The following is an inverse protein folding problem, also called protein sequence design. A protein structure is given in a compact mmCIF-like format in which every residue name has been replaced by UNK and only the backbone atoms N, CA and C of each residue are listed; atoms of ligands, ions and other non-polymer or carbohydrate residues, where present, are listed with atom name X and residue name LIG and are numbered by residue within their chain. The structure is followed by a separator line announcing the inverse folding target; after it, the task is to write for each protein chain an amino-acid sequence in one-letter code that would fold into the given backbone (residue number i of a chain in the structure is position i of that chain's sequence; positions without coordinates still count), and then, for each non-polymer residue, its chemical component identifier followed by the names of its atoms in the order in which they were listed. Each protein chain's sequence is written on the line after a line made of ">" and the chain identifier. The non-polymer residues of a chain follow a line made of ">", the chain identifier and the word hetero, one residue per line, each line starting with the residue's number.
data_IF_737199964543
#
_entry.id   IF_737199964543
#
_cell.length_a   1.000
_cell.length_b   1.000
_cell.length_c   1.000
_cell.angle_alpha   90.00
_cell.angle_beta   90.00
_cell.angle_gamma   90.00
#
_symmetry.space_group_name_H-M   'P 1'
#
loop_
_entity.id
_entity.type
_entity.pdbx_description
1 polymer ?
#
# COMPACT_ATOMS: atom_id res chain seq x y z
N UNK A 1 6.93 31.97 65.54
CA UNK A 1 6.41 30.87 64.39
C UNK A 1 7.27 29.52 65.08
N UNK A 2 6.11 28.44 65.20
CA UNK A 2 7.04 26.99 66.19
C UNK A 2 7.41 26.53 64.48
N UNK A 3 8.75 25.94 64.83
CA UNK A 3 9.59 25.29 63.89
C UNK A 3 8.75 23.35 63.89
N UNK A 4 8.60 23.14 65.42
CA UNK A 4 7.76 21.75 64.75
C UNK A 4 6.73 22.15 65.69
N UNK A 5 5.53 21.31 65.36
CA UNK A 5 3.99 20.97 65.66
C UNK A 5 3.98 19.53 65.58
N UNK A 6 3.27 19.01 66.94
CA UNK A 6 2.54 17.90 66.97
C UNK A 6 1.80 17.83 67.90
N UNK A 7 1.19 16.41 68.25
CA UNK A 7 1.07 15.82 69.44
C UNK A 7 1.72 15.08 70.57
N UNK A 8 1.26 15.48 71.67
CA UNK A 8 2.19 15.14 73.24
C UNK A 8 1.22 14.80 73.70
N UNK A 9 1.63 14.04 74.83
CA UNK A 9 1.05 13.16 76.04
C UNK A 9 1.62 13.93 77.09
N UNK A 10 0.83 14.38 78.69
CA UNK A 10 1.50 14.50 79.66
C UNK A 10 0.70 13.61 80.67
N UNK A 11 1.31 13.63 81.63
CA UNK A 11 1.28 12.49 82.79
C UNK A 11 0.73 13.19 84.22
N UNK A 12 0.39 12.63 84.78
CA UNK A 12 -0.02 13.50 85.93
C UNK A 12 0.86 13.82 86.92
N UNK A 13 1.54 14.66 87.52
CA UNK A 13 2.55 14.52 88.69
C UNK A 13 3.88 14.26 87.88
N UNK A 14 4.00 14.42 86.69
CA UNK A 14 4.85 14.63 85.69
C UNK A 14 5.68 15.69 85.09
N UNK A 15 6.95 15.84 84.98
CA UNK A 15 7.47 16.92 84.54
C UNK A 15 8.02 16.28 82.73
N UNK A 16 7.86 15.34 82.60
CA UNK A 16 8.20 14.53 80.72
C UNK A 16 6.88 14.97 80.12
N UNK A 17 7.16 14.81 79.45
CA UNK A 17 6.08 14.99 77.89
C UNK A 17 6.58 14.07 76.98
N UNK A 18 5.66 13.34 76.69
CA UNK A 18 5.74 12.36 75.24
C UNK A 18 5.67 12.81 74.54
N UNK A 19 6.32 12.87 72.85
CA UNK A 19 6.00 12.87 71.64
C UNK A 19 4.91 11.82 71.06
N UNK A 20 4.19 12.10 70.76
CA UNK A 20 3.17 11.11 70.22
C UNK A 20 3.24 11.22 68.68
N UNK A 21 4.34 10.34 67.83
CA UNK A 21 4.50 10.52 66.67
C UNK A 21 5.63 11.57 66.23
N UNK A 22 6.20 12.30 67.52
CA UNK A 22 7.34 13.38 67.24
C UNK A 22 8.23 12.55 67.64
N UNK A 23 9.53 13.28 66.93
CA UNK A 23 10.68 12.78 67.13
C UNK A 23 11.73 13.93 67.64
N UNK A 24 11.60 14.26 68.36
CA UNK A 24 11.57 15.95 69.38
C UNK A 24 13.86 16.20 69.08
N UNK A 25 14.63 14.54 68.95
CA UNK A 25 15.99 15.15 69.22
C UNK A 25 16.47 14.90 67.28
N UNK A 26 15.91 13.95 66.68
CA UNK A 26 16.32 13.52 65.36
C UNK A 26 15.56 14.31 64.25
N UNK A 27 14.06 14.80 64.50
CA UNK A 27 13.69 15.52 63.20
C UNK A 27 13.50 17.24 63.60
N UNK A 28 12.93 16.84 64.75
CA UNK A 28 12.53 18.59 65.45
C UNK A 28 13.76 19.15 65.75
N UNK A 29 15.12 18.73 65.91
CA UNK A 29 16.79 18.95 66.53
C UNK A 29 16.26 20.34 68.09
N UNK A 30 15.15 19.53 68.57
CA UNK A 30 14.84 20.61 70.08
C UNK A 30 16.25 20.83 70.72
N UNK A 31 16.54 21.72 71.27
CA UNK A 31 17.54 22.38 71.88
C UNK A 31 16.66 22.83 73.66
N UNK A 32 17.69 22.64 74.67
CA UNK A 32 17.81 22.71 75.85
C UNK A 32 17.70 24.44 75.77
N UNK A 33 16.11 24.95 76.68
CA UNK A 33 16.18 26.29 76.30
C UNK A 33 14.87 26.67 75.52
N UNK A 34 14.66 25.77 74.68
CA UNK A 34 13.11 25.94 73.45
C UNK A 34 12.07 25.98 74.42
N UNK A 35 10.98 27.05 73.78
CA UNK A 35 9.89 26.92 74.25
C UNK A 35 8.56 26.23 73.82
N UNK A 36 8.45 25.54 74.79
CA UNK A 36 7.07 24.68 74.09
C UNK A 36 5.92 25.04 74.61
N UNK A 37 4.75 25.32 73.54
CA UNK A 37 4.01 26.52 73.73
C UNK A 37 2.61 24.76 73.13
N UNK A 38 1.80 24.64 74.34
CA UNK A 38 0.75 23.53 74.55
C UNK A 38 -0.52 24.49 74.91
N UNK A 39 -1.79 24.11 74.16
CA UNK A 39 -3.07 24.22 75.01
C UNK A 39 -3.65 23.20 75.45
N UNK A 40 -3.99 22.64 77.05
CA UNK A 40 -4.58 21.78 77.80
C UNK A 40 -5.50 22.48 78.33
N UNK A 41 -6.85 21.98 78.73
CA UNK A 41 -7.78 21.94 79.22
C UNK A 41 -8.53 23.86 79.14
N UNK A 42 -8.16 24.47 77.41
CA UNK A 42 -8.42 25.90 77.43
C UNK A 42 -7.80 26.77 77.69
N UNK A 43 -6.38 26.54 78.28
CA UNK A 43 -5.70 27.06 78.97
C UNK A 43 -4.34 27.19 78.01
N UNK A 44 -4.14 28.04 77.76
CA UNK A 44 -2.35 28.35 76.98
C UNK A 44 -1.52 28.49 78.03
N UNK A 45 -0.29 27.35 77.60
CA UNK A 45 0.36 26.90 78.64
C UNK A 45 1.88 27.50 77.93
N UNK A 46 2.73 27.84 78.03
CA UNK A 46 4.11 27.91 77.92
C UNK A 46 5.05 27.50 78.97
N UNK A 47 5.81 26.66 78.34
CA UNK A 47 6.53 25.71 79.05
C UNK A 47 8.26 25.57 78.39
N UNK A 48 9.19 25.77 79.46
CA UNK A 48 10.64 25.63 78.96
C UNK A 48 11.30 24.17 78.88
N UNK A 49 12.01 23.88 77.77
CA UNK A 49 12.57 22.72 77.48
C UNK A 49 14.00 22.45 78.50
N UNK A 50 13.84 21.96 79.75
CA UNK A 50 14.92 21.51 80.08
C UNK A 50 15.81 20.69 80.17
N UNK A 51 15.38 19.89 79.27
CA UNK A 51 16.31 18.74 79.00
C UNK A 51 15.67 17.81 77.48
N UNK A 52 16.18 17.41 76.73
CA UNK A 52 15.75 16.19 75.60
C UNK A 52 16.30 15.05 76.53
N UNK A 53 15.25 13.65 76.66
CA UNK A 53 15.27 12.41 77.76
C UNK A 53 15.81 11.77 76.27
N UNK A 54 15.11 11.91 74.59
CA UNK A 54 15.28 10.82 74.07
C UNK A 54 14.68 11.72 72.78
N UNK A 55 14.58 10.56 71.60
CA UNK A 55 13.57 11.10 70.28
C UNK A 55 12.08 11.72 70.94
N UNK A 56 11.65 10.55 71.43
CA UNK A 56 10.00 11.00 72.00
C UNK A 56 9.71 11.61 73.54
N UNK A 57 10.58 11.92 74.19
CA UNK A 57 10.83 12.37 75.40
C UNK A 57 11.51 14.12 75.68
N UNK A 58 10.71 14.80 75.82
CA UNK A 58 11.20 16.25 76.63
C UNK A 58 11.02 16.21 78.31
N UNK A 59 12.31 16.59 79.03
CA UNK A 59 11.73 17.53 80.00
C UNK A 59 11.36 18.72 80.10
N UNK A 60 10.26 19.42 81.27
CA UNK A 60 10.26 20.44 80.76
C UNK A 60 9.62 21.28 82.48
N UNK A 61 9.83 22.77 82.14
CA UNK A 61 9.52 23.53 83.31
C UNK A 61 8.76 24.30 82.97
N UNK A 62 7.86 25.20 84.11
CA UNK A 62 7.55 26.50 83.69
C UNK A 62 8.60 27.75 83.54
N UNK A 63 8.47 28.55 83.09
CA UNK A 63 9.08 29.92 82.51
C UNK A 63 10.05 30.25 83.96
N UNK A 64 9.13 30.55 85.26
CA UNK A 64 9.82 30.80 86.47
C UNK A 64 10.73 30.05 86.67
N UNK A 65 11.34 28.83 85.96
CA UNK A 65 11.93 27.62 86.64
C UNK A 65 11.61 26.12 87.60
N UNK A 66 9.94 26.53 88.02
CA UNK A 66 9.34 25.87 88.95
C UNK A 66 9.11 24.71 87.69
N UNK A 67 9.05 23.28 88.45
CA UNK A 67 8.76 21.87 87.51
C UNK A 67 6.88 21.98 87.25
N UNK A 68 7.20 21.80 86.19
CA UNK A 68 6.01 21.61 85.46
C UNK A 68 5.26 20.13 85.72
N UNK A 69 4.17 20.32 86.82
CA UNK A 69 3.52 19.04 87.77
C UNK A 69 1.87 19.03 87.09
N UNK A 70 1.31 19.04 85.98
CA UNK A 70 0.10 18.97 85.52
C UNK A 70 -1.15 18.05 86.23
N UNK A 71 -2.03 18.43 86.80
CA UNK A 71 -3.47 17.87 87.93
C UNK A 71 -4.36 16.76 87.33
N UNK A 72 -3.55 16.89 86.02
CA UNK A 72 -4.45 15.06 85.45
C UNK A 72 -3.50 15.00 84.07
N UNK A 73 -3.56 13.75 83.84
CA UNK A 73 -2.75 13.49 82.87
C UNK A 73 -3.87 13.61 81.20
N UNK A 74 -2.86 13.84 79.59
CA UNK A 74 -3.99 14.22 78.98
C UNK A 74 -3.06 14.00 77.66
N UNK A 75 -3.74 13.59 76.72
CA UNK A 75 -3.17 12.86 75.26
C UNK A 75 -3.62 13.21 74.29
N UNK A 76 -2.81 13.61 73.29
CA UNK A 76 -3.03 14.00 71.44
C UNK A 76 -3.01 15.68 72.17
N UNK A 77 -2.51 16.55 73.02
CA UNK A 77 -2.31 17.74 73.09
C UNK A 77 -1.64 18.26 72.03
N UNK A 78 -2.10 19.36 71.10
CA UNK A 78 -1.26 20.21 70.65
C UNK A 78 -0.30 20.84 71.38
N UNK A 79 0.89 21.05 70.78
CA UNK A 79 1.71 21.91 70.77
C UNK A 79 2.48 22.20 69.79
N UNK A 80 3.55 23.39 70.03
CA UNK A 80 4.30 24.02 69.02
C UNK A 80 5.24 24.36 69.52
N UNK A 81 6.69 23.78 69.08
CA UNK A 81 8.31 24.40 69.27
C UNK A 81 8.70 25.92 69.38
N UNK A 82 9.04 26.49 70.03
CA UNK A 82 9.86 28.07 69.36
C UNK A 82 10.87 27.90 70.00
N UNK A 83 11.63 28.10 69.18
CA UNK A 83 12.92 28.54 69.75
C UNK A 83 13.59 29.76 70.87
N UNK A 84 13.84 29.73 71.61
CA UNK A 84 14.33 30.29 72.59
C UNK A 84 14.88 31.49 72.10
N UNK A 85 15.23 32.43 71.83
CA UNK A 85 15.72 33.70 71.08
C UNK A 85 16.30 34.59 72.13
N UNK A 86 16.03 34.27 73.72
CA UNK A 86 16.87 34.89 74.39
C UNK A 86 18.18 34.13 75.51
N UNK A 87 18.44 32.99 75.05
CA UNK A 87 19.68 32.54 75.16
C UNK A 87 20.57 31.73 73.77
N UNK A 88 19.57 32.63 72.81
CA UNK A 88 20.89 32.36 71.23
C UNK A 88 21.67 33.37 71.56
N UNK A 89 22.95 33.11 71.82
CA UNK A 89 24.05 34.18 71.68
C UNK A 89 24.34 34.84 70.51
N UNK A 90 24.08 36.13 70.50
CA UNK A 90 24.44 36.78 69.18
C UNK A 90 25.53 35.81 68.31
N UNK A 91 26.60 35.58 68.21
CA UNK A 91 27.32 34.29 67.77
C UNK A 91 26.59 33.25 67.14
N UNK A 92 25.55 32.62 67.41
CA UNK A 92 24.84 31.76 67.15
C UNK A 92 23.61 32.40 66.05
N UNK A 93 23.32 33.21 66.28
CA UNK A 93 22.43 34.23 65.33
C UNK A 93 22.91 34.52 63.94
N UNK A 94 24.78 35.22 64.25
CA UNK A 94 25.05 35.33 63.25
C UNK A 94 25.84 34.48 62.47
N UNK A 95 25.60 33.33 63.21
CA UNK A 95 26.11 32.25 62.35
C UNK A 95 25.09 31.23 61.29
N UNK A 96 23.80 31.38 61.75
CA UNK A 96 23.19 31.31 61.38
C UNK A 96 22.55 32.29 60.01
N UNK A 97 22.94 33.20 60.51
CA UNK A 97 22.80 34.32 59.05
C UNK A 97 23.63 34.30 58.40
N UNK A 98 24.71 33.76 59.02
CA UNK A 98 26.05 33.76 57.52
C UNK A 98 26.10 32.15 57.17
N UNK A 99 25.31 31.19 57.28
CA UNK A 99 24.96 29.99 56.64
C UNK A 99 23.88 30.09 56.03
N UNK A 100 22.90 31.25 56.56
CA UNK A 100 21.91 31.25 54.99
C UNK A 100 21.82 32.17 53.91
N UNK A 101 23.10 33.17 54.48
CA UNK A 101 23.53 34.04 53.23
C UNK A 101 24.79 33.10 52.05
N UNK A 102 25.26 32.04 53.43
CA UNK A 102 25.98 30.95 52.10
C UNK A 102 25.35 30.23 51.36
N UNK A 103 24.36 29.52 51.86
CA UNK A 103 23.28 29.06 51.51
C UNK A 103 22.58 29.48 49.94
N UNK A 104 22.81 30.47 50.11
CA UNK A 104 22.03 31.55 49.07
C UNK A 104 22.79 31.82 48.07
N UNK A 105 23.87 32.17 48.29
CA UNK A 105 25.36 32.27 46.99
C UNK A 105 25.36 31.27 46.82
N UNK A 106 25.38 30.52 47.79
CA UNK A 106 25.76 28.99 46.68
C UNK A 106 24.80 28.53 45.36
N UNK A 107 23.25 28.59 46.20
CA UNK A 107 21.97 28.65 44.74
C UNK A 107 21.99 29.59 44.07
N UNK A 108 22.37 30.86 43.85
CA UNK A 108 22.32 31.62 42.86
C UNK A 108 23.63 31.48 42.23
N UNK A 109 24.65 30.99 42.70
CA UNK A 109 25.44 30.41 41.81
C UNK A 109 24.98 29.67 40.74
N UNK A 110 24.78 28.47 41.65
CA UNK A 110 24.30 27.28 40.88
C UNK A 110 23.19 27.17 39.61
N UNK A 111 22.16 28.10 40.19
CA UNK A 111 21.28 28.50 39.15
C UNK A 111 21.66 29.26 38.26
N UNK A 112 22.58 30.45 38.22
CA UNK A 112 23.25 31.37 37.46
C UNK A 112 24.03 30.06 35.97
N UNK A 113 24.59 29.66 36.69
CA UNK A 113 25.84 28.30 36.03
C UNK A 113 24.78 27.29 35.44
N UNK A 114 23.82 26.94 35.45
CA UNK A 114 22.85 26.32 34.94
C UNK A 114 22.26 27.13 34.05
N UNK A 115 21.76 28.48 34.04
CA UNK A 115 21.16 29.11 32.92
C UNK A 115 22.03 29.61 31.48
N UNK A 116 23.39 29.86 32.01
CA UNK A 116 24.58 29.82 31.05
C UNK A 116 25.10 28.12 30.61
N UNK A 117 24.55 27.40 31.08
CA UNK A 117 25.50 25.70 30.47
C UNK A 117 25.27 25.82 29.22
N UNK A 118 25.94 25.12 28.91
CA UNK A 118 26.51 24.61 27.41
C UNK A 118 25.87 23.09 27.18
N UNK A 119 26.11 22.42 28.62
CA UNK A 119 26.24 21.26 28.47
C UNK A 119 24.77 20.89 28.94
N UNK A 120 24.12 19.11 28.61
CA UNK A 120 23.67 18.70 28.70
C UNK A 120 22.29 18.84 30.19
N UNK A 121 23.37 18.43 30.71
CA UNK A 121 22.93 18.81 32.48
C UNK A 121 23.85 19.51 33.40
N UNK A 122 23.29 19.77 34.80
CA UNK A 122 23.99 20.43 35.48
C UNK A 122 23.64 20.55 37.31
N UNK A 123 24.17 20.11 37.29
CA UNK A 123 23.96 19.64 39.12
C UNK A 123 23.94 20.46 39.92
N UNK A 124 22.77 20.10 40.86
CA UNK A 124 22.44 21.66 42.17
C UNK A 124 22.08 20.68 43.08
N UNK A 125 22.43 21.37 44.04
CA UNK A 125 22.05 21.17 45.84
C UNK A 125 20.44 21.27 45.79
N UNK A 126 20.33 20.12 46.42
CA UNK A 126 18.66 20.18 46.89
C UNK A 126 18.13 20.51 47.87
N UNK A 127 16.99 20.47 48.25
CA UNK A 127 16.74 20.77 49.75
C UNK A 127 17.51 20.76 50.97
N UNK A 128 18.00 18.98 50.73
CA UNK A 128 18.60 17.99 52.02
C UNK A 128 19.77 18.01 51.88
N UNK A 129 21.01 19.06 50.78
CA UNK A 129 21.85 19.24 50.78
C UNK A 129 22.86 18.08 49.81
N UNK A 130 21.93 17.40 49.18
CA UNK A 130 22.37 16.26 47.95
C UNK A 130 22.62 17.04 46.65
N UNK A 131 23.34 16.81 45.68
CA UNK A 131 23.82 16.67 44.85
C UNK A 131 22.59 15.75 44.00
N UNK A 132 22.14 16.85 42.85
CA UNK A 132 20.52 16.06 42.30
C UNK A 132 21.23 16.80 40.33
N UNK A 133 21.04 15.91 39.57
CA UNK A 133 21.11 16.54 38.37
C UNK A 133 19.59 16.77 37.62
N UNK A 134 19.51 18.01 37.04
CA UNK A 134 18.56 18.50 36.16
C UNK A 134 18.99 19.08 35.04
N UNK A 135 18.06 18.83 33.81
CA UNK A 135 18.33 19.19 32.05
C UNK A 135 18.81 21.21 32.02
N UNK A 136 19.59 21.75 31.59
CA UNK A 136 20.00 22.35 31.10
C UNK A 136 18.72 23.45 30.18
N UNK A 137 18.92 24.34 30.31
CA UNK A 137 17.93 25.21 28.67
C UNK A 137 18.41 24.92 27.72
N UNK A 138 19.74 24.65 27.40
CA UNK A 138 20.43 24.25 26.37
C UNK A 138 19.27 22.52 25.35
N UNK A 139 19.87 21.38 26.48
CA UNK A 139 19.09 20.40 26.33
C UNK A 139 17.53 20.48 26.14
N UNK A 140 16.78 21.36 26.89
CA UNK A 140 15.30 21.88 27.07
C UNK A 140 15.21 22.17 25.34
N UNK A 141 15.69 23.35 25.59
CA UNK A 141 15.47 23.37 24.02
C UNK A 141 15.64 22.81 22.70
N UNK A 142 16.81 21.50 22.60
CA UNK A 142 17.08 20.87 21.87
C UNK A 142 16.15 19.86 21.75
N UNK A 143 15.30 19.31 22.91
CA UNK A 143 14.55 18.25 23.34
C UNK A 143 13.04 19.35 22.23
N UNK A 144 12.82 20.17 23.02
CA UNK A 144 11.66 20.89 22.20
C UNK A 144 11.50 21.43 20.89
N UNK A 145 12.63 21.07 20.11
CA UNK A 145 13.11 21.45 18.74
C UNK A 145 12.99 20.40 18.22
N UNK A 146 13.78 18.80 18.48
CA UNK A 146 13.09 17.55 18.10
C UNK A 146 11.70 17.16 18.04
N UNK A 147 11.17 17.37 19.38
CA UNK A 147 9.08 17.38 19.64
C UNK A 147 8.81 18.01 18.62
N UNK A 148 9.23 19.51 18.02
CA UNK A 148 8.50 20.27 17.22
C UNK A 148 8.38 19.36 15.14
N UNK A 149 10.34 18.78 15.30
CA UNK A 149 10.25 18.24 14.12
C UNK A 149 9.21 16.70 14.43
N UNK A 150 9.68 16.32 15.09
CA UNK A 150 8.72 14.84 15.32
C UNK A 150 7.21 15.33 15.25
N UNK A 151 6.69 16.43 15.43
CA UNK A 151 5.34 16.72 15.39
C UNK A 151 5.36 17.45 13.81
N UNK A 152 5.78 18.17 13.41
CA UNK A 152 5.43 18.19 11.68
C UNK A 152 5.68 16.66 10.70
N UNK A 153 6.65 15.86 11.44
CA UNK A 153 6.60 14.79 10.70
C UNK A 153 5.31 13.83 10.92
N UNK A 154 4.78 13.87 12.47
CA UNK A 154 3.76 12.97 12.08
C UNK A 154 2.25 13.59 11.46
N UNK A 155 2.19 15.11 11.52
CA UNK A 155 1.43 15.92 10.63
C UNK A 155 1.49 15.57 8.96
N UNK A 156 2.84 15.39 8.63
CA UNK A 156 2.79 14.95 6.83
C UNK A 156 2.23 13.68 6.89
N UNK A 157 2.34 12.67 7.75
CA UNK A 157 2.67 11.13 7.73
C UNK A 157 0.91 11.41 7.83
N UNK A 158 0.20 12.06 9.03
CA UNK A 158 -1.05 11.96 8.60
C UNK A 158 -2.33 12.73 7.54
N UNK A 159 -1.16 13.49 6.61
CA UNK A 159 -1.82 13.96 5.34
C UNK A 159 -1.40 13.04 4.44
N UNK A 160 -0.17 12.76 4.26
CA UNK A 160 0.11 10.86 3.09
C UNK A 160 -1.18 9.80 3.53
N UNK A 161 -1.81 9.41 4.84
CA UNK A 161 -2.88 8.51 5.27
C UNK A 161 -4.21 9.21 4.70
N UNK A 162 -4.15 10.12 4.59
CA UNK A 162 -5.74 10.92 4.20
C UNK A 162 -5.42 10.66 2.60
N UNK A 163 -4.65 11.44 1.91
CA UNK A 163 -4.28 11.01 0.48
C UNK A 163 -4.45 9.69 0.05
N UNK A 164 -3.46 8.43 0.44
CA UNK A 164 -3.79 7.55 0.66
C UNK A 164 -5.21 6.93 0.08
N UNK A 165 -5.54 7.36 1.90
CA UNK A 165 -7.73 6.86 1.82
C UNK A 165 -8.04 6.71 0.56
N UNK A 166 -7.87 8.56 0.20
CA UNK A 166 -9.09 9.01 -1.11
C UNK A 166 -8.24 8.35 -2.09
N UNK A 167 -7.54 7.64 -2.53
CA UNK A 167 -6.82 7.13 -4.14
C UNK A 167 -7.44 5.92 -3.60
N UNK A 168 -7.46 5.15 -2.48
CA UNK A 168 -7.97 3.60 -2.12
C UNK A 168 -9.69 3.87 -2.60
N UNK A 169 -9.75 4.78 -2.46
CA UNK A 169 -11.64 5.38 -2.25
C UNK A 169 -11.65 5.08 -4.12
N UNK A 170 -10.91 5.38 -4.84
CA UNK A 170 -11.21 5.49 -6.71
C UNK A 170 -10.71 4.23 -7.00
N UNK A 171 -10.00 3.30 -6.29
CA UNK A 171 -9.66 1.59 -7.16
C UNK A 171 -11.09 0.95 -6.64
N UNK A 172 -12.06 1.20 -5.17
CA UNK A 172 -12.98 0.63 -4.96
C UNK A 172 -14.10 0.27 -5.94
N UNK A 173 -14.55 1.67 -6.49
CA UNK A 173 -15.44 1.57 -7.75
C UNK A 173 -14.86 1.08 -9.02
N UNK A 174 -13.50 0.70 -9.47
CA UNK A 174 -13.25 0.13 -10.44
C UNK A 174 -12.97 -1.50 -10.61
N UNK A 175 -13.31 -1.86 -9.47
CA UNK A 175 -12.91 -3.38 -8.75
C UNK A 175 -15.09 -3.63 -8.90
N UNK A 176 -15.78 -2.74 -8.34
CA UNK A 176 -16.96 -2.89 -9.23
C UNK A 176 -17.66 -2.86 -10.25
N UNK A 177 -16.51 -2.07 -11.08
CA UNK A 177 -16.84 -1.75 -12.83
C UNK A 177 -16.29 -3.38 -13.13
N UNK A 178 -15.09 -3.83 -12.67
CA UNK A 178 -14.57 -5.28 -13.15
C UNK A 178 -15.69 -6.36 -12.76
N UNK A 179 -16.20 -6.20 -11.59
CA UNK A 179 -17.33 -7.32 -11.43
C UNK A 179 -18.20 -7.46 -11.91
N UNK A 180 -18.94 -6.17 -12.29
CA UNK A 180 -20.22 -6.04 -13.04
C UNK A 180 -20.03 -6.23 -14.82
N UNK A 181 -18.76 -6.41 -14.85
CA UNK A 181 -18.58 -6.35 -16.90
C UNK A 181 -17.67 -7.84 -16.62
N UNK A 182 -17.44 -8.67 -15.86
CA UNK A 182 -16.79 -10.00 -16.04
C UNK A 182 -17.90 -11.49 -16.62
N UNK A 183 -18.53 -10.84 -15.65
CA UNK A 183 -20.05 -12.21 -16.43
C UNK A 183 -20.71 -11.73 -18.01
N UNK A 184 -20.07 -10.37 -18.17
CA UNK A 184 -20.89 -10.33 -19.32
C UNK A 184 -19.98 -10.62 -20.84
N UNK A 185 -18.44 -10.49 -20.27
CA UNK A 185 -17.36 -10.85 -20.55
C UNK A 185 -17.24 -12.25 -21.25
N UNK A 186 -17.73 -13.27 -20.03
CA UNK A 186 -18.25 -14.62 -19.99
C UNK A 186 -18.53 -15.17 -20.67
N UNK A 187 -20.20 -14.49 -20.61
CA UNK A 187 -21.44 -14.62 -21.40
C UNK A 187 -21.05 -14.73 -22.73
N UNK A 188 -20.66 -13.59 -23.44
CA UNK A 188 -20.24 -12.74 -24.76
C UNK A 188 -19.26 -14.09 -25.50
N UNK A 189 -18.34 -14.80 -24.76
CA UNK A 189 -17.33 -15.50 -25.19
C UNK A 189 -17.99 -16.98 -24.82
N UNK A 190 -18.94 -17.28 -24.17
CA UNK A 190 -19.71 -18.41 -24.54
C UNK A 190 -20.67 -18.54 -25.64
N UNK A 191 -21.09 -17.25 -26.35
CA UNK A 191 -22.17 -16.92 -27.09
C UNK A 191 -21.09 -17.03 -28.37
N UNK A 192 -19.75 -16.78 -28.01
CA UNK A 192 -18.59 -16.83 -29.17
C UNK A 192 -18.51 -18.32 -29.83
N UNK A 193 -18.13 -19.00 -29.06
CA UNK A 193 -18.09 -20.71 -28.70
C UNK A 193 -19.09 -21.28 -28.99
N UNK A 194 -20.77 -21.39 -28.63
CA UNK A 194 -21.81 -21.24 -29.75
C UNK A 194 -21.77 -21.17 -30.83
N UNK A 195 -21.66 -20.03 -31.74
CA UNK A 195 -21.51 -19.92 -33.02
C UNK A 195 -20.03 -20.29 -33.54
N UNK A 196 -19.38 -20.41 -33.13
CA UNK A 196 -18.29 -21.12 -33.48
C UNK A 196 -18.81 -22.56 -33.39
N UNK A 197 -19.31 -23.20 -32.90
CA UNK A 197 -19.84 -24.28 -33.07
C UNK A 197 -20.45 -24.82 -34.24
N UNK A 198 -21.93 -23.50 -34.37
CA UNK A 198 -23.04 -23.37 -35.58
C UNK A 198 -22.30 -24.05 -36.76
N UNK A 199 -21.10 -22.85 -36.94
CA UNK A 199 -20.50 -22.50 -37.97
C UNK A 199 -19.57 -23.81 -38.35
N UNK A 200 -19.35 -24.84 -37.36
CA UNK A 200 -18.51 -26.25 -37.69
C UNK A 200 -19.57 -26.75 -37.99
N UNK A 201 -20.49 -26.88 -38.02
CA UNK A 201 -21.97 -27.81 -38.73
C UNK A 201 -22.44 -27.56 -39.29
N UNK A 202 -22.84 -26.05 -39.95
CA UNK A 202 -22.62 -25.90 -41.34
C UNK A 202 -21.79 -26.08 -42.42
N UNK A 203 -20.09 -25.61 -42.02
CA UNK A 203 -19.21 -26.44 -42.76
C UNK A 203 -19.69 -28.09 -43.35
N UNK A 204 -20.01 -29.00 -42.07
CA UNK A 204 -19.73 -30.13 -42.29
C UNK A 204 -20.96 -30.36 -43.20
N UNK A 205 -22.22 -29.81 -43.19
CA UNK A 205 -23.61 -29.61 -44.57
C UNK A 205 -22.49 -29.01 -45.61
N UNK A 206 -22.17 -28.35 -46.04
CA UNK A 206 -21.61 -27.88 -47.21
C UNK A 206 -20.64 -28.95 -47.93
N UNK A 207 -19.70 -29.45 -46.77
CA UNK A 207 -19.11 -30.79 -47.46
C UNK A 207 -19.78 -31.76 -47.91
N UNK A 208 -20.85 -32.11 -46.82
CA UNK A 208 -21.74 -33.01 -47.82
C UNK A 208 -22.53 -32.93 -48.73
N UNK A 209 -23.11 -31.45 -48.72
CA UNK A 209 -23.96 -31.07 -50.08
C UNK A 209 -22.95 -30.92 -51.08
N UNK A 210 -21.29 -30.61 -51.44
CA UNK A 210 -20.38 -30.78 -52.23
C UNK A 210 -20.01 -32.03 -52.75
N UNK A 211 -20.27 -33.13 -51.98
CA UNK A 211 -20.05 -34.68 -52.02
C UNK A 211 -21.24 -34.54 -53.08
N UNK A 212 -22.41 -34.81 -52.55
CA UNK A 212 -23.89 -35.16 -53.66
C UNK A 212 -23.49 -34.35 -54.45
N UNK A 213 -23.05 -33.16 -54.88
CA UNK A 213 -23.07 -32.38 -56.29
C UNK A 213 -21.84 -33.37 -57.17
N UNK A 214 -21.17 -33.76 -56.50
CA UNK A 214 -20.09 -34.26 -57.17
C UNK A 214 -20.79 -35.87 -57.91
N UNK A 215 -21.42 -36.74 -56.77
CA UNK A 215 -22.16 -37.73 -57.22
C UNK A 215 -23.14 -37.47 -58.40
N UNK A 216 -24.17 -36.36 -58.15
CA UNK A 216 -24.69 -36.33 -59.10
C UNK A 216 -24.23 -36.01 -59.87
N UNK A 217 -23.10 -35.26 -60.52
CA UNK A 217 -22.14 -34.79 -61.39
C UNK A 217 -21.82 -35.93 -62.49
N UNK A 218 -21.38 -36.99 -61.72
CA UNK A 218 -20.96 -38.43 -61.92
C UNK A 218 -22.42 -39.09 -62.63
N UNK A 219 -23.18 -39.27 -61.83
CA UNK A 219 -24.49 -39.69 -62.27
C UNK A 219 -24.71 -38.96 -63.55
N UNK A 220 -25.15 -38.01 -64.17
CA UNK A 220 -24.91 -36.69 -65.15
C UNK A 220 -24.03 -37.61 -66.32
N UNK A 221 -22.61 -37.87 -66.03
CA UNK A 221 -22.19 -38.14 -67.30
C UNK A 221 -22.08 -39.32 -67.76
N UNK A 222 -22.63 -39.63 -67.07
CA UNK A 222 -23.10 -41.77 -66.86
C UNK A 222 -24.68 -41.29 -68.11
N UNK A 223 -25.31 -41.12 -67.92
CA UNK A 223 -26.87 -40.91 -68.41
C UNK A 223 -26.33 -39.91 -69.83
N UNK A 224 -25.14 -39.05 -69.74
CA UNK A 224 -25.11 -38.12 -71.01
C UNK A 224 -24.27 -39.82 -71.69
N UNK A 225 -23.50 -40.30 -71.78
CA UNK A 225 -22.80 -41.71 -72.23
C UNK A 225 -23.60 -42.89 -72.58
N UNK A 226 -24.75 -42.80 -72.14
CA UNK A 226 -25.88 -43.37 -71.78
C UNK A 226 -26.67 -42.75 -73.16
N UNK A 227 -27.43 -41.98 -73.26
CA UNK A 227 -27.98 -41.20 -74.13
C UNK A 227 -27.12 -40.66 -75.79
N UNK A 228 -25.80 -41.09 -76.28
CA UNK A 228 -25.00 -40.87 -76.73
C UNK A 228 -25.23 -42.42 -77.29
N UNK A 229 -24.80 -43.33 -76.70
CA UNK A 229 -25.06 -44.93 -77.07
C UNK A 229 -26.29 -45.14 -77.89
N UNK A 230 -27.71 -44.71 -77.40
CA UNK A 230 -28.76 -44.96 -77.74
C UNK A 230 -29.16 -43.79 -79.34
N UNK A 231 -28.13 -42.80 -78.93
CA UNK A 231 -28.27 -41.77 -80.37
C UNK A 231 -27.95 -42.56 -81.74
N UNK A 232 -26.48 -43.39 -81.20
CA UNK A 232 -25.62 -44.17 -82.19
C UNK A 232 -26.66 -45.71 -82.92
N UNK A 233 -27.81 -46.92 -81.49
CA UNK A 233 -28.80 -47.14 -81.69
C UNK A 233 -30.19 -46.73 -82.56
N UNK A 234 -30.39 -45.51 -82.26
CA UNK A 234 -30.92 -44.97 -83.30
C UNK A 234 -30.67 -44.08 -84.68
N UNK A 235 -29.62 -44.25 -85.11
CA UNK A 235 -28.83 -44.00 -86.53
C UNK A 235 -28.86 -45.43 -87.37
N UNK A 236 -28.36 -46.27 -86.60
CA UNK A 236 -28.42 -47.85 -86.80
C UNK A 236 -29.61 -48.12 -87.42
N UNK A 237 -30.90 -48.33 -86.07
CA UNK A 237 -32.07 -48.31 -87.11
C UNK A 237 -32.85 -47.56 -88.23
N UNK A 238 -32.27 -46.13 -88.37
CA UNK A 238 -32.56 -45.52 -89.23
C UNK A 238 -32.49 -45.82 -90.72
N UNK A 239 -30.84 -46.31 -90.80
CA UNK A 239 -30.26 -46.70 -91.66
C UNK A 239 -30.90 -48.15 -92.03
N UNK A 240 -31.76 -48.63 -91.23
CA UNK A 240 -31.84 -50.41 -91.47
C UNK A 240 -33.24 -50.46 -92.24
N UNK A 241 -33.78 -49.28 -91.29
CA UNK A 241 -35.30 -48.58 -92.02
C UNK A 241 -34.71 -48.28 -93.92
N UNK A 242 -33.89 -47.20 -94.09
CA UNK A 242 -33.24 -46.88 -95.55
C UNK A 242 -33.15 -47.99 -95.88
N UNK A 243 -32.60 -49.48 -95.47
CA UNK A 243 -32.50 -50.67 -96.35
C UNK A 243 -33.33 -51.47 -96.52
N UNK A 244 -34.47 -51.62 -95.58
CA UNK A 244 -35.84 -52.41 -95.20
C UNK A 244 -36.57 -51.37 -96.71
N UNK A 245 -36.67 -49.70 -97.06
CA UNK A 245 -37.07 -49.26 -97.79
C UNK A 245 -36.37 -50.20 -99.44
N UNK A 246 -35.55 -49.87 -99.47
CA UNK A 246 -34.91 -50.74 -100.30
C UNK A 246 -34.80 -51.91 -100.88
N UNK A 247 -35.30 -52.94 -100.05
CA UNK A 247 -35.92 -54.06 -100.24
C UNK A 247 -37.07 -54.18 -100.64
N UNK A 248 -37.92 -53.00 -99.95
CA UNK A 248 -39.35 -53.65 -100.47
C UNK A 248 -39.71 -52.65 -102.12
N UNK A 249 -38.47 -51.96 -102.27
CA UNK A 249 -38.56 -51.29 -103.66
C UNK A 249 -38.29 -52.16 -104.93
N UNK A 250 -37.31 -52.87 -104.53
CA UNK A 250 -36.48 -54.34 -105.16
C UNK A 250 -37.38 -55.27 -105.43
N UNK A 251 -37.74 -55.57 -104.08
CA UNK A 251 -39.21 -56.63 -104.26
C UNK A 251 -40.44 -56.81 -105.19
N UNK A 252 -40.91 -54.93 -104.75
CA UNK A 252 -42.21 -54.44 -105.47
C UNK A 252 -41.50 -54.30 -107.39
N UNK A 253 -40.08 -54.45 -107.93
CA UNK A 253 -39.67 -54.36 -109.08
C UNK A 253 -39.74 -55.76 -109.54
N UNK A 254 -38.78 -56.53 -108.31
CA UNK A 254 -39.36 -58.34 -108.86
C UNK A 254 -40.22 -58.55 -109.13
N UNK A 255 -41.75 -57.96 -108.56
CA UNK A 255 -43.09 -58.71 -108.91
C UNK A 255 -43.41 -58.20 -110.25
N UNK A 256 -43.07 -56.72 -110.84
CA UNK A 256 -43.20 -55.96 -111.68
C UNK A 256 -42.38 -56.99 -112.99
N UNK A 257 -41.25 -57.45 -112.61
CA UNK A 257 -40.44 -58.56 -113.60
C UNK A 257 -40.88 -59.79 -114.12
N UNK A 258 -41.77 -60.52 -112.19
CA UNK A 258 -42.53 -61.96 -112.56
C UNK A 258 -43.88 -61.38 -113.63
N UNK A 259 -44.52 -60.41 -113.75
CA UNK A 259 -45.58 -59.86 -114.17
C UNK A 259 -45.73 -59.91 -115.45
N UNK A 260 -44.12 -59.50 -116.16
CA UNK A 260 -43.93 -59.29 -117.14
C UNK A 260 -43.56 -61.03 -118.05
N UNK A 261 -42.86 -61.65 -117.29
CA UNK A 261 -42.97 -63.30 -117.72
C UNK A 261 -43.79 -64.46 -117.34
N UNK A 262 -45.04 -63.55 -116.85
CA UNK A 262 -46.52 -64.51 -116.90
C UNK A 262 -47.44 -64.08 -117.81
N UNK A 263 -46.79 -62.94 -119.06
CA UNK A 263 -47.62 -62.71 -120.23
C UNK A 263 -47.55 -63.51 -121.19
N UNK A 264 -46.91 -65.05 -121.35
CA UNK A 264 -46.58 -65.86 -122.53
C UNK A 264 -47.47 -66.70 -122.37
N UNK A 265 -47.79 -67.16 -120.65
CA UNK A 265 -48.91 -68.29 -120.81
C UNK A 265 -50.49 -67.64 -120.43
N UNK A 266 -51.09 -68.88 -120.67
CA UNK A 266 -52.85 -68.73 -120.45
C UNK A 266 -53.57 -68.01 -120.83
N UNK A 267 -54.03 -67.83 -121.59
CA UNK A 267 -55.14 -67.73 -122.40
C UNK A 267 -55.92 -68.18 -121.03
N UNK A 268 -57.12 -68.02 -120.74
CA UNK A 268 -58.33 -68.32 -120.42
C UNK A 268 -58.38 -68.24 -118.85
N UNK A 269 -59.19 -67.84 -118.40
CA UNK A 269 -60.26 -67.67 -117.07
C UNK A 269 -60.57 -65.98 -116.50
N UNK A 270 -62.15 -65.70 -117.06
CA UNK A 270 -62.76 -64.62 -116.79
C UNK A 270 -63.27 -64.61 -115.74
N UNK A 271 -62.77 -64.94 -114.78
CA UNK A 271 -63.05 -64.80 -112.84
C UNK A 271 -62.63 -63.88 -112.13
N UNK A 272 -60.88 -63.67 -112.12
CA UNK A 272 -60.52 -63.13 -111.23
C UNK A 272 -59.83 -61.60 -111.62
N UNK A 273 -60.34 -60.80 -112.47
CA UNK A 273 -60.75 -60.00 -112.79
C UNK A 273 -61.16 -58.45 -111.60
N UNK A 274 -62.05 -59.18 -110.90
CA UNK A 274 -62.68 -58.08 -109.25
C UNK A 274 -61.76 -58.76 -108.46
N UNK A 275 -61.22 -60.18 -108.25
CA UNK A 275 -60.29 -59.69 -106.87
C UNK A 275 -59.30 -59.62 -107.40
N UNK A 276 -58.64 -59.04 -108.30
CA UNK A 276 -57.10 -58.59 -108.53
C UNK A 276 -57.56 -56.57 -107.97
N UNK A 277 -58.66 -56.60 -108.70
CA UNK A 277 -58.90 -55.11 -109.07
C UNK A 277 -59.68 -54.87 -106.99
N UNK A 278 -59.87 -55.55 -106.50
CA UNK A 278 -59.92 -55.36 -104.86
C UNK A 278 -58.96 -55.39 -104.16
N UNK A 279 -57.62 -56.54 -104.26
CA UNK A 279 -56.56 -56.74 -103.66
C UNK A 279 -55.57 -55.15 -104.13
N UNK A 280 -56.00 -54.68 -105.14
CA UNK A 280 -54.87 -53.25 -105.53
C UNK A 280 -55.91 -52.24 -104.58
N UNK A 281 -57.14 -51.95 -104.52
CA UNK A 281 -58.14 -51.35 -104.07
C UNK A 281 -57.61 -51.42 -101.90
N UNK A 282 -57.67 -52.72 -101.78
CA UNK A 282 -56.76 -52.99 -100.34
C UNK A 282 -55.12 -52.45 -99.94
N UNK A 283 -54.68 -53.01 -101.25
CA UNK A 283 -53.19 -52.56 -101.07
C UNK A 283 -52.93 -51.16 -101.03
N UNK A 284 -53.58 -50.26 -101.77
CA UNK A 284 -53.16 -48.74 -101.52
C UNK A 284 -54.35 -48.39 -100.80
N UNK A 285 -55.05 -48.83 -99.96
CA UNK A 285 -55.54 -48.79 -98.40
C UNK A 285 -54.55 -48.62 -97.16
N UNK A 286 -54.09 -49.57 -97.25
CA UNK A 286 -52.30 -50.13 -96.28
C UNK A 286 -51.20 -49.11 -96.87
N UNK A 287 -51.02 -49.13 -97.83
CA UNK A 287 -50.33 -48.41 -98.05
C UNK A 287 -50.18 -46.53 -97.86
N UNK A 288 -51.38 -46.22 -98.03
CA UNK A 288 -52.21 -44.74 -97.11
C UNK A 288 -52.05 -44.78 -95.45
N UNK A 289 -52.44 -46.32 -94.87
CA UNK A 289 -52.37 -45.92 -93.84
C UNK A 289 -51.52 -46.52 -93.38
N UNK A 290 -50.26 -46.88 -93.54
CA UNK A 290 -48.85 -46.83 -93.53
C UNK A 290 -48.01 -45.57 -93.67
N UNK A 291 -48.53 -44.88 -94.93
CA UNK A 291 -47.75 -43.71 -94.93
C UNK A 291 -48.19 -42.78 -94.01
N UNK A 292 -49.48 -42.63 -93.73
CA UNK A 292 -50.12 -41.74 -92.40
C UNK A 292 -49.27 -42.19 -91.23
N UNK A 293 -49.24 -43.61 -90.62
CA UNK A 293 -48.58 -43.87 -89.29
C UNK A 293 -47.12 -43.77 -89.46
N UNK A 294 -46.08 -43.43 -91.09
CA UNK A 294 -45.00 -42.89 -90.49
C UNK A 294 -44.60 -41.52 -90.72
N UNK A 295 -45.68 -40.84 -90.93
CA UNK A 295 -45.64 -39.05 -91.03
C UNK A 295 -46.29 -39.30 -89.71
N UNK A 296 -47.30 -39.47 -88.86
CA UNK A 296 -47.30 -38.97 -87.26
C UNK A 296 -46.50 -39.80 -86.38
N UNK A 297 -45.50 -40.85 -86.50
CA UNK A 297 -44.62 -41.16 -85.87
C UNK A 297 -43.22 -40.03 -86.59
N UNK A 298 -42.94 -39.83 -87.48
CA UNK A 298 -42.28 -38.65 -87.69
C UNK A 298 -42.87 -36.97 -87.27
N UNK A 299 -43.73 -37.01 -86.95
CA UNK A 299 -43.79 -35.84 -86.18
C UNK A 299 -44.07 -36.10 -84.91
N UNK A 300 -44.14 -37.19 -84.17
CA UNK A 300 -44.09 -37.56 -82.98
C UNK A 300 -42.57 -37.10 -82.34
N UNK A 301 -42.03 -37.94 -83.24
CA UNK A 301 -40.46 -37.58 -83.18
C UNK A 301 -39.75 -36.89 -83.09
N UNK A 302 -40.16 -35.30 -83.95
CA UNK A 302 -39.91 -33.82 -84.06
C UNK A 302 -40.22 -33.33 -82.82
N UNK A 303 -41.53 -33.61 -82.14
CA UNK A 303 -42.28 -33.05 -81.48
C UNK A 303 -41.61 -33.39 -80.16
N UNK A 304 -41.48 -34.69 -79.95
CA UNK A 304 -40.47 -34.79 -78.51
C UNK A 304 -38.83 -34.92 -78.71
N UNK A 305 -38.26 -34.38 -79.57
CA UNK A 305 -36.94 -34.06 -79.57
C UNK A 305 -36.83 -32.08 -79.53
N UNK A 306 -38.27 -31.57 -79.99
CA UNK A 306 -37.71 -30.12 -79.91
C UNK A 306 -38.43 -29.83 -78.09
N UNK A 307 -39.20 -30.75 -77.59
CA UNK A 307 -39.29 -30.53 -76.39
C UNK A 307 -38.16 -31.55 -75.52
N UNK A 308 -37.78 -31.72 -75.65
CA UNK A 308 -36.54 -32.08 -75.12
C UNK A 308 -35.19 -31.25 -75.11
N UNK A 309 -35.26 -30.73 -76.24
CA UNK A 309 -33.90 -29.26 -76.75
C UNK A 309 -34.42 -28.13 -75.56
N UNK A 310 -36.08 -27.93 -75.57
CA UNK A 310 -36.80 -26.93 -74.67
C UNK A 310 -35.97 -26.82 -72.92
N UNK A 311 -36.95 -28.48 -72.87
CA UNK A 311 -36.21 -28.59 -71.77
C UNK A 311 -34.72 -28.49 -71.28
N UNK A 312 -33.98 -29.22 -72.07
CA UNK A 312 -32.54 -28.51 -71.76
C UNK A 312 -31.74 -27.90 -71.76
N UNK A 313 -32.37 -26.81 -72.66
CA UNK A 313 -32.07 -25.35 -72.15
C UNK A 313 -32.29 -24.53 -71.59
N UNK A 314 -34.18 -25.17 -70.90
CA UNK A 314 -34.37 -24.01 -70.00
C UNK A 314 -33.42 -25.21 -68.26
N UNK A 315 -33.29 -26.15 -68.34
CA UNK A 315 -32.35 -26.79 -67.46
C UNK A 315 -31.10 -26.19 -67.23
N UNK A 316 -30.22 -25.76 -68.46
CA UNK A 316 -28.92 -25.02 -68.71
C UNK A 316 -29.15 -23.45 -68.31
N UNK A 317 -30.15 -23.23 -68.47
CA UNK A 317 -30.61 -21.56 -68.12
C UNK A 317 -30.46 -21.54 -66.52
N UNK A 318 -31.69 -22.64 -65.54
CA UNK A 318 -31.73 -22.37 -64.01
C UNK A 318 -30.23 -22.92 -63.48
N UNK A 319 -29.70 -23.48 -64.45
CA UNK A 319 -28.32 -24.25 -63.49
C UNK A 319 -26.96 -22.79 -64.04
N UNK A 320 -26.88 -22.27 -64.94
CA UNK A 320 -26.52 -20.71 -64.90
C UNK A 320 -26.68 -19.81 -63.95
N UNK A 321 -28.26 -19.56 -63.69
CA UNK A 321 -28.87 -18.86 -62.65
C UNK A 321 -28.49 -19.17 -61.59
N UNK A 322 -28.69 -20.48 -61.13
CA UNK A 322 -27.99 -21.15 -59.44
C UNK A 322 -27.07 -20.80 -59.59
N UNK A 323 -25.80 -21.20 -60.56
CA UNK A 323 -24.38 -21.12 -60.38
C UNK A 323 -23.77 -19.44 -60.18
N UNK A 324 -24.81 -18.31 -60.52
CA UNK A 324 -24.47 -17.11 -60.16
C UNK A 324 -24.40 -16.83 -59.07
N UNK A 325 -25.89 -17.19 -58.81
CA UNK A 325 -26.51 -16.73 -56.98
C UNK A 325 -25.63 -17.69 -56.39
N UNK A 326 -25.00 -18.26 -56.25
CA UNK A 326 -24.10 -18.89 -55.67
C UNK A 326 -22.68 -18.47 -55.22
N UNK A 327 -22.23 -17.73 -56.54
CA UNK A 327 -20.88 -17.21 -57.03
C UNK A 327 -21.05 -15.64 -56.19
N UNK A 328 -22.19 -14.82 -56.15
CA UNK A 328 -22.19 -13.84 -55.69
C UNK A 328 -22.89 -14.06 -54.18
N UNK A 329 -23.19 -15.09 -53.48
CA UNK A 329 -23.37 -15.42 -52.22
C UNK A 329 -21.85 -15.43 -51.61
N UNK A 330 -21.01 -16.05 -52.19
CA UNK A 330 -19.84 -16.51 -51.70
C UNK A 330 -18.63 -15.61 -51.62
N UNK A 331 -19.04 -14.07 -52.42
CA UNK A 331 -18.41 -13.29 -52.77
C UNK A 331 -18.70 -12.43 -51.87
N UNK A 332 -20.10 -11.60 -51.39
CA UNK A 332 -20.44 -11.03 -50.69
C UNK A 332 -20.15 -11.63 -48.85
N UNK A 333 -20.06 -13.31 -49.03
CA UNK A 333 -19.54 -13.73 -47.77
C UNK A 333 -18.05 -13.13 -47.69
N UNK A 334 -17.25 -13.50 -48.62
CA UNK A 334 -15.97 -13.11 -48.39
C UNK A 334 -15.73 -11.39 -48.25
N UNK A 335 -16.43 -10.74 -48.93
CA UNK A 335 -16.44 -9.10 -48.62
C UNK A 335 -16.74 -8.91 -47.10
N UNK A 336 -17.69 -9.79 -46.48
CA UNK A 336 -18.17 -8.91 -45.12
C UNK A 336 -16.80 -10.13 -44.32
N UNK A 337 -16.86 -10.95 -44.41
CA UNK A 337 -15.36 -11.32 -43.64
C UNK A 337 -14.10 -10.60 -43.75
N UNK A 338 -13.59 -10.24 -44.68
CA UNK A 338 -12.82 -9.29 -45.21
C UNK A 338 -13.16 -7.80 -43.99
N UNK A 339 -14.27 -7.12 -44.02
CA UNK A 339 -14.53 -6.05 -43.38
C UNK A 339 -14.76 -6.44 -41.83
N UNK A 340 -15.38 -7.36 -41.70
CA UNK A 340 -14.83 -8.42 -40.08
C UNK A 340 -14.01 -8.07 -39.66
N UNK A 341 -12.83 -9.02 -40.14
CA UNK A 341 -11.02 -8.79 -39.97
C UNK A 341 -10.76 -7.31 -39.59
N UNK A 342 -10.66 -6.56 -40.90
CA UNK A 342 -10.30 -5.21 -40.74
C UNK A 342 -10.81 -4.33 -39.34
N UNK A 343 -11.93 -4.99 -39.08
CA UNK A 343 -12.77 -4.11 -37.66
C UNK A 343 -11.88 -4.38 -36.82
N UNK A 344 -11.74 -5.80 -36.64
CA UNK A 344 -11.04 -6.72 -35.35
C UNK A 344 -9.29 -6.29 -35.76
N UNK A 345 -8.72 -6.20 -36.42
CA UNK A 345 -7.37 -5.35 -36.46
C UNK A 345 -7.18 -4.20 -35.73
N UNK A 346 -8.26 -3.39 -36.55
CA UNK A 346 -8.24 -1.87 -35.69
C UNK A 346 -8.66 -1.85 -34.40
N UNK A 347 -9.67 -2.59 -34.23
CA UNK A 347 -9.70 -3.01 -32.24
C UNK A 347 -8.09 -3.35 -31.32
N UNK A 348 -7.99 -4.31 -32.23
CA UNK A 348 -6.79 -4.67 -31.62
C UNK A 348 -5.42 -3.70 -31.32
N UNK A 349 -5.29 -3.27 -32.65
CA UNK A 349 -4.52 -1.69 -32.33
C UNK A 349 -4.84 -0.49 -31.84
N UNK A 350 -5.78 -0.45 -31.30
CA UNK A 350 -6.74 0.41 -30.59
C UNK A 350 -6.37 0.06 -28.90
N UNK A 351 -6.57 -1.42 -28.75
CA UNK A 351 -6.08 -2.10 -27.50
C UNK A 351 -4.70 -1.98 -26.93
N UNK A 352 -3.62 -2.09 -28.46
CA UNK A 352 -1.96 -2.19 -27.99
C UNK A 352 -1.73 -0.78 -28.11
N UNK A 353 -2.22 0.29 -28.67
CA UNK A 353 -2.00 1.47 -28.17
C UNK A 353 -2.39 2.07 -27.02
N UNK A 354 -3.41 1.69 -26.47
CA UNK A 354 -3.58 1.91 -25.14
C UNK A 354 -2.88 0.98 -23.70
N UNK A 355 -2.63 -0.16 -23.89
CA UNK A 355 -1.73 -0.72 -23.16
C UNK A 355 -0.34 -0.31 -22.92
N UNK A 356 0.19 0.40 -24.55
CA UNK A 356 1.30 0.86 -24.75
C UNK A 356 1.27 2.49 -23.73
N UNK A 357 0.70 2.77 -24.04
CA UNK A 357 -0.04 4.20 -22.89
C UNK A 357 0.00 3.94 -21.55
N UNK A 358 -0.58 3.26 -21.30
CA UNK A 358 -0.44 2.70 -19.56
C UNK A 358 1.06 2.00 -19.17
N UNK A 359 1.44 1.18 -19.99
CA UNK A 359 2.63 0.85 -19.30
C UNK A 359 3.83 2.47 -19.44
N UNK A 360 3.74 2.88 -20.93
CA UNK A 360 4.63 4.12 -20.20
C UNK A 360 4.24 5.14 -19.42
N UNK A 361 3.21 5.33 -18.89
CA UNK A 361 2.75 5.81 -17.64
C UNK A 361 2.83 5.68 -16.55
N UNK A 362 3.04 4.07 -16.11
CA UNK A 362 3.44 3.30 -15.20
C UNK A 362 5.05 3.65 -14.76
N UNK A 363 5.97 3.63 -16.43
CA UNK A 363 7.31 3.86 -16.41
C UNK A 363 7.80 4.82 -15.49
N UNK A 364 6.84 5.85 -16.27
CA UNK A 364 7.27 7.68 -15.85
C UNK A 364 6.55 7.43 -14.16
N UNK A 365 5.76 6.75 -13.62
CA UNK A 365 5.31 7.14 -12.09
C UNK A 365 6.48 5.79 -11.27
N UNK A 366 7.46 5.23 -11.77
CA UNK A 366 8.44 4.54 -11.43
C UNK A 366 9.97 5.23 -11.67
N UNK A 367 9.92 5.63 -12.72
CA UNK A 367 10.81 6.93 -12.83
C UNK A 367 10.84 8.20 -11.98
N UNK A 368 9.71 8.73 -11.43
CA UNK A 368 9.42 9.98 -10.32
C UNK A 368 10.01 9.43 -8.93
N UNK A 369 9.15 7.63 -8.84
CA UNK A 369 9.51 7.42 -7.21
C UNK A 369 11.10 6.82 -7.14
N UNK A 370 11.70 6.45 -8.51
CA UNK A 370 13.47 6.03 -8.32
C UNK A 370 13.99 7.66 -7.88
N UNK A 371 14.19 8.72 -8.58
CA UNK A 371 13.91 10.24 -8.51
C UNK A 371 13.65 10.34 -7.25
N UNK A 372 12.53 10.20 -6.26
CA UNK A 372 12.66 10.42 -5.22
C UNK A 372 13.03 10.07 -3.93
N UNK A 373 13.30 8.57 -4.37
CA UNK A 373 13.95 8.12 -3.42
C UNK A 373 15.87 8.17 -3.41
N UNK A 374 16.29 8.66 -4.74
CA UNK A 374 17.41 8.63 -4.54
C UNK A 374 17.62 10.82 -4.04
N UNK A 375 16.75 11.69 -4.20
CA UNK A 375 16.18 12.75 -3.05
C UNK A 375 16.82 12.79 -1.73
N UNK A 376 15.87 11.95 -1.28
CA UNK A 376 15.86 11.37 0.19
C UNK A 376 16.74 11.09 0.66
N UNK A 377 17.87 9.89 -0.27
CA UNK A 377 18.91 9.20 0.34
C UNK A 377 20.44 10.26 0.49
N UNK A 378 19.99 11.37 -0.29
CA UNK A 378 20.85 12.22 -0.71
C UNK A 378 20.80 13.50 0.87
N UNK A 379 19.74 13.59 0.97
CA UNK A 379 19.26 14.30 2.27
C UNK A 379 19.05 13.86 3.41
N UNK A 380 19.56 12.17 3.44
CA UNK A 380 19.63 11.71 4.59
C UNK A 380 21.17 11.74 4.86
N UNK A 381 21.81 11.44 3.73
CA UNK A 381 23.11 11.49 4.18
C UNK A 381 24.18 12.93 4.29
N UNK A 382 23.32 14.02 4.09
CA UNK A 382 23.18 15.67 4.53
C UNK A 382 23.05 15.54 5.76
N UNK A 383 22.27 14.88 6.53
CA UNK A 383 21.67 15.01 7.67
C UNK A 383 22.71 14.20 8.76
N UNK A 384 23.06 12.98 8.09
CA UNK A 384 23.74 11.93 9.02
C UNK A 384 25.30 12.90 9.20
N UNK A 385 25.82 13.51 8.12
CA UNK A 385 26.99 14.67 8.12
C UNK A 385 26.89 15.59 9.30
N UNK A 386 25.65 16.12 9.32
CA UNK A 386 25.44 17.90 10.12
C UNK A 386 25.21 17.10 11.44
N UNK A 387 24.78 15.71 11.78
CA UNK A 387 24.80 14.43 13.06
C UNK A 387 26.22 14.65 13.32
N UNK A 388 26.46 14.23 12.56
CA UNK A 388 28.72 14.09 13.03
C UNK A 388 28.50 15.21 13.47
N UNK A 389 28.92 16.06 12.88
CA UNK A 389 28.87 17.67 12.47
C UNK A 389 29.09 18.14 14.43
N UNK A 390 27.59 18.10 14.53
CA UNK A 390 27.26 18.28 15.78
C UNK A 390 28.01 17.44 17.11
N UNK A 391 27.89 16.00 16.97
CA UNK A 391 28.55 15.49 17.83
C UNK A 391 29.87 15.91 17.93
N UNK A 392 30.67 16.03 16.92
CA UNK A 392 31.90 16.32 17.45
C UNK A 392 31.87 18.10 17.78
N UNK A 393 31.01 18.78 17.64
CA UNK A 393 31.00 20.01 18.29
C UNK A 393 30.78 20.31 19.81
N UNK A 394 29.94 18.89 19.96
CA UNK A 394 29.07 19.34 21.36
C UNK A 394 30.23 18.09 22.29
N UNK A 395 31.45 17.61 21.93
CA UNK A 395 32.63 16.91 22.53
C UNK A 395 33.46 17.82 23.30
N UNK A 396 33.63 18.59 21.51
CA UNK A 396 34.68 19.78 21.79
C UNK A 396 34.22 20.95 22.77
N UNK A 397 32.88 20.96 23.05
CA UNK A 397 32.14 21.96 23.99
C UNK A 397 32.95 21.52 25.41
N UNK A 398 32.26 19.96 25.23
CA UNK A 398 32.58 19.17 26.90
C UNK A 398 33.93 19.21 27.21
N UNK A 399 34.69 18.96 26.43
CA UNK A 399 36.01 19.47 26.83
C UNK A 399 36.26 20.56 27.27
N UNK A 400 35.98 21.50 26.29
CA UNK A 400 36.66 22.66 26.57
C UNK A 400 35.85 23.56 28.38
N UNK A 401 34.66 22.69 28.41
CA UNK A 401 34.02 23.09 29.88
C UNK A 401 34.53 22.37 30.71
N UNK A 402 35.42 21.41 30.64
CA UNK A 402 36.29 20.38 31.85
C UNK A 402 37.72 21.52 31.71
N UNK A 403 38.12 21.51 30.61
CA UNK A 403 39.38 22.94 30.61
C UNK A 403 39.09 23.83 31.45
N UNK A 404 37.74 24.67 31.56
CA UNK A 404 37.67 25.89 32.02
C UNK A 404 37.42 25.08 33.62
N UNK A 405 36.90 24.41 34.16
CA UNK A 405 36.73 23.91 35.68
C UNK A 405 37.98 23.70 35.78
N UNK A 406 38.79 23.48 35.29
CA UNK A 406 40.07 22.58 35.26
C UNK A 406 41.29 24.05 35.68
N UNK A 407 41.00 24.89 35.31
CA UNK A 407 41.23 26.70 35.10
C UNK A 407 40.67 27.68 36.22
N UNK A 408 39.16 26.94 36.92
CA UNK A 408 38.48 27.49 38.13
C UNK A 408 39.64 27.27 38.97
N UNK A 409 39.63 26.02 39.26
CA UNK A 409 40.36 25.27 40.11
C UNK A 409 41.64 25.35 40.28
N UNK A 410 42.53 25.70 39.35
CA UNK A 410 44.09 26.19 39.45
C UNK A 410 43.80 27.66 39.76
N UNK A 411 43.21 28.88 39.09
CA UNK A 411 43.43 30.07 40.41
C UNK A 411 42.60 29.82 41.60
N UNK A 412 41.65 29.27 42.00
CA UNK A 412 41.30 29.11 43.71
C UNK A 412 42.81 28.50 44.47
N UNK A 413 43.25 27.35 44.09
CA UNK A 413 44.63 27.18 44.44
C UNK A 413 45.56 27.79 44.65
N UNK A 414 45.51 29.24 43.23
CA UNK A 414 46.73 30.12 43.42
C UNK A 414 46.29 31.22 44.64
N UNK A 415 45.45 31.54 44.16
CA UNK A 415 44.52 32.78 45.22
C UNK A 415 44.89 32.27 46.91
N UNK A 416 44.07 30.51 47.08
CA UNK A 416 44.75 30.44 48.35
C UNK A 416 45.98 30.35 48.88
N UNK A 417 47.15 29.97 47.89
CA UNK A 417 48.44 29.81 47.87
C UNK A 417 48.96 31.52 48.04
N UNK A 418 48.46 32.78 47.22
CA UNK A 418 48.52 34.09 47.53
C UNK A 418 48.27 34.78 48.96
N UNK A 419 47.33 34.13 49.56
CA UNK A 419 46.57 34.26 50.59
C UNK A 419 47.63 33.61 51.78
N UNK A 420 47.72 32.82 52.10
CA UNK A 420 48.52 32.06 52.94
C UNK A 420 49.80 32.46 52.75
N UNK A 421 50.73 32.79 52.03
CA UNK A 421 51.41 33.53 51.88
C UNK A 421 51.89 35.25 52.49
N UNK A 422 50.99 35.32 52.10
CA UNK A 422 50.26 36.96 52.81
C UNK A 422 50.09 37.19 54.37
N UNK A 423 49.32 35.79 54.52
CA UNK A 423 49.36 35.70 56.19
C UNK A 423 50.39 35.58 56.39
N UNK A 424 51.58 34.85 56.32
CA UNK A 424 52.67 34.37 56.93
C UNK A 424 53.78 35.29 56.59
N UNK A 425 53.67 36.15 55.42
CA UNK A 425 53.64 37.55 56.08
C UNK A 425 53.59 37.96 57.22
N UNK A 426 52.21 38.73 56.93
CA UNK A 426 51.15 39.01 57.85
C UNK A 426 52.48 38.41 59.68
N UNK A 427 51.79 38.06 59.62
CA UNK A 427 52.78 36.87 60.93
C UNK A 427 54.54 37.32 61.46
N UNK A 428 54.96 37.06 60.17
CA UNK A 428 56.72 37.65 60.48
C UNK A 428 56.74 38.91 60.85
N UNK A 429 55.98 39.57 59.62
CA UNK A 429 56.35 41.05 60.41
C UNK A 429 55.61 41.44 61.69
N UNK A 430 54.66 40.98 62.56
CA UNK A 430 53.99 41.20 63.10
C UNK A 430 54.94 40.70 64.42
N UNK A 431 55.57 39.57 64.24
CA UNK A 431 56.54 38.62 65.00
C UNK A 431 57.87 39.97 65.02
N UNK A 432 58.31 40.38 63.77
CA UNK A 432 59.45 41.61 64.03
C UNK A 432 59.03 42.72 64.95
N UNK A 433 57.53 43.21 64.56
CA UNK A 433 57.47 44.45 65.21
C UNK A 433 57.28 44.09 66.77
N UNK A 434 57.10 43.06 67.06
CA UNK A 434 56.74 42.55 68.51
C UNK A 434 58.32 42.59 68.89
N UNK A 435 59.55 42.09 68.27
CA UNK A 435 60.64 41.85 69.23
C UNK A 435 61.10 43.16 68.99
N UNK A 436 60.96 44.40 67.88
CA UNK A 436 61.53 45.23 67.39
C UNK A 436 60.52 46.56 69.12
N UNK A 437 59.67 46.50 69.57
CA UNK A 437 59.13 47.34 70.62
C UNK A 437 59.53 46.78 71.67
N UNK A 438 59.53 45.45 72.06
CA UNK A 438 60.25 44.67 73.18
C UNK A 438 61.74 45.44 73.69
N UNK A 439 62.85 45.13 72.31
CA UNK A 439 64.10 45.80 71.75
C UNK A 439 64.19 47.19 72.56
N UNK A 440 63.09 47.93 72.08
CA UNK A 440 63.15 49.17 72.13
C UNK A 440 62.62 49.37 73.97
N UNK A 441 62.11 48.57 74.16
CA UNK A 441 61.76 48.97 75.96
C UNK A 441 62.70 48.00 76.79
N UNK A 442 63.66 47.84 76.55
CA UNK A 442 65.00 46.92 77.10
C UNK A 442 64.43 45.64 77.59
N UNK A 443 63.86 45.13 76.81
CA UNK A 443 63.16 43.88 77.92
C UNK A 443 62.79 42.33 77.07
N UNK A 444 63.79 42.53 76.12
CA UNK A 444 63.80 41.52 75.26
C UNK A 444 64.99 40.22 75.49
N UNK A 445 64.63 39.45 75.80
CA UNK A 445 65.60 38.21 76.24
C UNK A 445 65.76 37.19 75.46
N UNK A 446 66.99 36.15 75.69
CA UNK A 446 66.94 35.46 74.44
C UNK A 446 66.32 34.10 74.77
N UNK A 447 65.70 34.02 75.84
CA UNK A 447 64.39 32.88 75.26
C UNK A 447 63.06 33.59 74.91
N UNK A 448 63.14 34.41 74.84
CA UNK A 448 61.78 35.04 73.77
C UNK A 448 61.76 35.03 72.65
N UNK A 449 63.08 35.48 72.26
CA UNK A 449 63.45 35.22 70.62
C UNK A 449 63.07 33.87 70.40
N UNK A 450 63.37 32.74 71.05
CA UNK A 450 63.10 31.58 70.47
C UNK A 450 61.59 31.42 70.07
N UNK A 451 60.99 32.06 71.31
CA UNK A 451 59.37 31.75 71.49
C UNK A 451 58.57 32.74 70.28
N UNK A 452 59.81 33.67 69.39
CA UNK A 452 59.05 34.55 68.96
C UNK A 452 58.89 33.91 67.24
N UNK A 453 60.61 32.99 67.07
CA UNK A 453 61.10 32.96 66.02
C UNK A 453 61.25 31.15 66.06
N UNK A 454 60.50 30.37 66.69
CA UNK A 454 61.18 29.23 66.68
C UNK A 454 61.22 28.76 64.86
N UNK A 455 62.14 27.76 65.11
CA UNK A 455 63.00 27.17 63.98
C UNK A 455 61.88 26.27 63.32
#
# INVERSE_FOLDING_TARGET
>A
MAYSIGAISIQQNSSVITGTNTLFERVAKTQIGDLLYLRANEQDTILQVTEVLSDSQLRVALLDGRPFNPTSSASGLHYGLIQNFTTTTTAKLAKGIADLQSKWHLRESQLTDWFVSSEDSHSITNFLGEQTTIPTPTKIAQLAEVAMTASADLSTMAQAIADNKQSLASVEPRITQFDERYPQVMAAQQEVLNKRNEVVLAHDEVHLKAAQVAEHTAQVATTEQTVLALQGEIEQAAQQVELDKTHSQAAAELCVVAQNQTQSDAQTVNADKAVVTQLKADMNVLNDALNVAISDAQSHIANSAAQTQAHATQTHSDIASTASSAKDDVTRTAVNFSEQIAQTEQRVQGHAFKAIKACDSSVIALDEVAHIASSVSAELAEVMDAKSVSLAASEAVQLAAQTTSLDAIHSQAYASLCALSAKQLSEQNSKLNTALNRLLNNTLSTEQINELFPI
#
